data_IF_525368917287
#
_entry.id   IF_525368917287
#
_cell.length_a   1.000
_cell.length_b   1.000
_cell.length_c   1.000
_cell.angle_alpha   90.00
_cell.angle_beta   90.00
_cell.angle_gamma   90.00
#
_symmetry.space_group_name_H-M   'P 1'
#
loop_
_entity.id
_entity.type
_entity.pdbx_description
1 polymer ?
#
# COMPACT_ATOMS: atom_id res chain seq x y z
N UNK A 1 -0.57 -19.99 27.57
CA UNK A 1 0.01 -20.34 26.53
C UNK A 1 0.01 -19.76 25.35
N UNK A 2 0.03 -18.57 24.31
CA UNK A 2 -0.04 -17.85 23.53
C UNK A 2 0.26 -18.83 22.58
N UNK A 3 -0.42 -18.92 21.42
CA UNK A 3 0.03 -19.66 20.00
C UNK A 3 -0.22 -18.99 18.97
N UNK A 4 1.01 -18.68 17.99
CA UNK A 4 1.32 -17.63 17.01
C UNK A 4 0.25 -18.57 15.84
N UNK A 5 -1.03 -17.76 15.54
CA UNK A 5 -1.18 -18.28 13.88
C UNK A 5 -1.09 -17.28 12.97
N UNK A 6 -0.31 -17.71 11.78
CA UNK A 6 0.31 -17.60 10.79
C UNK A 6 0.29 -18.44 9.29
N UNK A 7 0.63 -17.90 8.35
CA UNK A 7 0.22 -18.70 6.79
C UNK A 7 1.22 -19.84 6.86
N UNK A 8 0.29 -20.83 6.11
CA UNK A 8 1.22 -22.61 6.11
C UNK A 8 2.63 -22.71 5.68
N UNK A 9 2.66 -21.40 4.72
CA UNK A 9 4.27 -22.26 3.97
C UNK A 9 5.42 -21.24 5.19
N UNK A 10 6.43 -22.33 4.41
CA UNK A 10 7.98 -22.17 5.20
C UNK A 10 8.07 -20.97 4.01
N UNK A 11 9.82 -20.67 4.53
CA UNK A 11 10.21 -19.23 4.28
C UNK A 11 9.91 -18.39 4.81
N UNK A 12 10.04 -16.93 3.95
CA UNK A 12 10.11 -15.28 4.92
C UNK A 12 8.92 -15.72 5.45
N UNK A 13 8.71 -14.85 6.29
CA UNK A 13 7.30 -14.47 7.02
C UNK A 13 7.00 -12.79 6.32
N UNK A 14 5.58 -12.59 7.28
CA UNK A 14 5.58 -11.23 7.50
C UNK A 14 5.00 -10.84 6.10
N UNK A 15 5.50 -9.13 6.04
CA UNK A 15 5.73 -8.50 4.59
C UNK A 15 6.80 -9.03 3.42
N UNK A 16 6.73 -8.63 2.36
CA UNK A 16 7.64 -9.24 1.36
C UNK A 16 7.76 -10.60 1.49
N UNK A 17 7.00 -11.67 1.96
CA UNK A 17 7.03 -13.16 1.97
C UNK A 17 6.73 -13.58 0.43
N UNK A 18 7.37 -14.19 -0.39
CA UNK A 18 7.64 -14.37 -1.53
C UNK A 18 6.47 -15.01 -2.55
N UNK A 19 5.43 -15.73 -1.17
CA UNK A 19 4.33 -16.58 -1.52
C UNK A 19 3.27 -15.60 -1.16
N UNK A 20 3.24 -13.96 -0.95
CA UNK A 20 2.36 -13.27 -1.28
C UNK A 20 2.25 -11.95 -2.19
N UNK A 21 1.00 -11.84 -2.86
CA UNK A 21 0.71 -10.89 -3.93
C UNK A 21 0.85 -9.71 -3.11
N UNK A 22 1.39 -8.62 -3.84
CA UNK A 22 1.56 -7.37 -3.17
C UNK A 22 0.24 -6.90 -3.88
N UNK A 23 -1.01 -6.15 -2.88
CA UNK A 23 -1.49 -5.72 -3.44
C UNK A 23 -1.87 -3.96 -2.93
N UNK A 24 -2.40 -2.91 -3.98
CA UNK A 24 -2.46 -1.61 -2.98
C UNK A 24 -4.23 -1.55 -3.14
N UNK A 25 -4.43 -0.89 -2.21
CA UNK A 25 -5.81 -0.33 -1.92
C UNK A 25 -5.56 1.05 -2.28
N UNK A 26 -6.79 1.85 -3.03
CA UNK A 26 -7.12 3.12 -2.89
C UNK A 26 -8.33 3.24 -2.26
N UNK A 27 -9.16 3.86 -1.17
CA UNK A 27 -10.62 4.01 -0.52
C UNK A 27 -10.69 5.18 -0.45
N UNK A 28 -12.19 5.86 -1.41
CA UNK A 28 -12.19 6.87 -1.37
C UNK A 28 -13.73 6.92 -0.26
N UNK A 29 -13.58 8.13 0.60
CA UNK A 29 -14.38 8.23 1.65
C UNK A 29 -15.64 7.95 1.38
N UNK A 30 -16.56 7.25 2.15
CA UNK A 30 -18.06 6.75 1.23
C UNK A 30 -17.93 6.80 -0.32
N UNK A 31 -17.29 6.09 -0.74
CA UNK A 31 -17.36 6.29 -2.19
C UNK A 31 -16.56 5.06 -2.84
N UNK A 32 -15.55 4.46 -3.79
CA UNK A 32 -15.59 3.38 -4.25
C UNK A 32 -13.91 2.85 -3.51
N UNK A 33 -14.15 1.89 -3.51
CA UNK A 33 -12.54 0.84 -3.46
C UNK A 33 -11.77 0.63 -4.51
N UNK A 34 -10.70 1.01 -4.65
CA UNK A 34 -9.64 0.11 -6.02
C UNK A 34 -8.80 -0.51 -5.62
N UNK A 35 -8.49 -1.99 -5.83
CA UNK A 35 -7.50 -2.86 -5.56
C UNK A 35 -6.48 -3.23 -6.57
N UNK A 36 -5.21 -2.81 -6.63
CA UNK A 36 -4.53 -3.01 -7.68
C UNK A 36 -3.28 -3.99 -7.45
N UNK A 37 -3.21 -5.47 -8.16
CA UNK A 37 -1.90 -5.97 -7.84
C UNK A 37 -0.78 -4.98 -8.51
N UNK A 38 0.12 -5.11 -7.28
CA UNK A 38 1.44 -4.32 -7.52
C UNK A 38 2.66 -4.96 -7.59
N UNK A 39 3.70 -5.35 -8.67
CA UNK A 39 5.13 -6.00 -8.18
C UNK A 39 5.78 -6.32 -7.32
N UNK A 40 6.09 -4.55 -6.62
CA UNK A 40 6.48 -4.21 -5.68
C UNK A 40 6.27 -3.35 -4.85
N UNK A 41 6.05 -3.02 -3.56
CA UNK A 41 5.98 -1.93 -2.84
C UNK A 41 6.76 -0.60 -2.52
N UNK A 42 7.73 -0.44 -3.86
CA UNK A 42 8.41 0.55 -3.75
C UNK A 42 8.18 1.87 -3.50
N UNK A 43 8.09 2.65 -3.25
CA UNK A 43 8.03 4.16 -3.48
C UNK A 43 7.60 4.54 -4.37
N UNK A 44 8.41 4.26 -5.63
CA UNK A 44 7.82 4.65 -6.84
C UNK A 44 6.85 4.26 -7.37
N UNK A 45 6.89 3.09 -7.25
CA UNK A 45 5.45 2.17 -7.54
C UNK A 45 4.24 3.08 -7.10
N UNK A 46 4.84 3.39 -6.07
CA UNK A 46 3.21 3.37 -5.22
C UNK A 46 3.14 4.40 -5.80
N UNK A 47 3.84 5.52 -5.31
CA UNK A 47 3.17 7.13 -5.46
C UNK A 47 3.16 6.82 -7.31
N UNK A 48 3.36 6.62 -8.27
CA UNK A 48 2.71 6.61 -9.43
C UNK A 48 1.75 6.16 -9.29
N UNK A 49 1.17 4.93 -9.09
CA UNK A 49 -0.35 4.45 -8.75
C UNK A 49 -1.16 5.29 -8.03
N UNK A 50 -0.97 6.32 -7.06
CA UNK A 50 -1.31 7.27 -6.38
C UNK A 50 -1.41 8.05 -7.49
N UNK A 51 -1.11 9.05 -8.16
CA UNK A 51 -0.72 9.71 -8.77
C UNK A 51 -1.89 9.92 -10.28
N UNK A 52 -1.69 8.06 -10.55
CA UNK A 52 -2.66 8.06 -11.65
C UNK A 52 -3.63 7.61 -11.50
N UNK A 53 -4.40 7.37 -10.02
CA UNK A 53 -6.12 7.44 -9.51
C UNK A 53 -6.39 8.26 -8.89
N UNK A 54 -5.45 9.14 -8.28
CA UNK A 54 -5.70 10.42 -7.17
C UNK A 54 -5.59 11.45 -7.34
N UNK A 55 -6.82 12.34 -7.42
CA UNK A 55 -6.50 13.68 -8.01
C UNK A 55 -5.86 14.50 -6.90
N UNK A 56 -4.44 15.60 -7.62
CA UNK A 56 -3.64 16.51 -7.00
C UNK A 56 -4.26 17.33 -5.97
N UNK A 57 -4.06 17.95 -4.75
CA UNK A 57 -4.89 18.25 -3.87
C UNK A 57 -5.54 18.39 -2.83
N UNK A 58 -6.25 16.83 -2.71
CA UNK A 58 -6.82 16.06 -2.04
C UNK A 58 -6.44 15.64 -0.75
N UNK A 59 -7.25 15.46 0.30
CA UNK A 59 -6.71 15.02 1.43
C UNK A 59 -6.14 13.57 1.54
N UNK A 60 -5.22 12.98 1.54
CA UNK A 60 -4.48 11.40 1.32
C UNK A 60 -4.00 11.19 3.08
N UNK A 61 -5.02 10.33 2.98
CA UNK A 61 -4.35 9.34 4.68
C UNK A 61 -3.64 8.19 4.41
N UNK A 62 -2.66 7.92 5.02
CA UNK A 62 -1.57 7.27 4.63
C UNK A 62 -0.75 6.74 5.65
N UNK A 63 -0.68 5.48 6.30
CA UNK A 63 -0.19 4.62 6.86
C UNK A 63 1.41 5.20 7.17
N UNK A 64 2.25 5.01 8.39
CA UNK A 64 3.56 5.35 8.48
C UNK A 64 4.70 4.56 7.84
N UNK A 65 3.95 3.65 7.17
CA UNK A 65 5.38 3.51 5.96
C UNK A 65 5.76 4.49 5.48
N UNK A 66 7.47 4.21 5.32
CA UNK A 66 8.27 4.78 4.65
C UNK A 66 7.74 4.68 3.13
N UNK A 67 7.23 3.95 2.50
CA UNK A 67 6.86 4.24 0.72
C UNK A 67 6.22 5.35 0.50
N UNK A 68 5.20 5.67 1.49
CA UNK A 68 4.20 7.10 1.65
C UNK A 68 5.71 8.44 1.93
N UNK A 69 6.12 8.43 2.22
CA UNK A 69 7.17 9.63 2.60
C UNK A 69 6.96 10.45 1.07
N UNK A 70 7.35 11.59 1.86
CA UNK A 70 7.48 12.83 0.67
C UNK A 70 5.79 12.85 -0.63
N UNK A 71 5.38 12.51 0.11
CA UNK A 71 3.72 12.48 -0.90
C UNK A 71 3.17 14.15 -0.76
N UNK A 72 3.45 14.73 0.53
CA UNK A 72 3.69 16.42 0.80
C UNK A 72 4.08 16.74 -0.83
N UNK A 73 5.17 16.14 -1.37
CA UNK A 73 6.26 17.03 -1.99
C UNK A 73 5.23 16.72 -3.37
N UNK A 74 4.39 16.28 -3.87
CA UNK A 74 3.80 15.91 -4.50
C UNK A 74 2.27 16.32 -4.90
N UNK A 75 2.25 17.00 -4.16
CA UNK A 75 0.73 18.36 -3.83
C UNK A 75 -0.06 17.28 -3.46
N UNK A 76 0.03 16.15 -2.60
CA UNK A 76 -1.19 15.72 -1.48
C UNK A 76 -1.14 15.98 -0.59
N UNK A 77 -2.45 16.75 0.13
CA UNK A 77 -2.48 16.95 1.84
C UNK A 77 -2.39 16.00 2.86
#
# INVERSE_FOLDING_TARGET
>A
MWRYIGGKHRGKRGRGSENKTSVMGLAQRKGKLKAKITKNTKSSTIKSIIKDNVEIGINLVTDEYRSYNGLGRLGFK
#
